data_IF_229948863700
#
_entry.id   IF_229948863700
#
_cell.length_a   1.000
_cell.length_b   1.000
_cell.length_c   1.000
_cell.angle_alpha   90.00
_cell.angle_beta   90.00
_cell.angle_gamma   90.00
#
_symmetry.space_group_name_H-M   'P 1'
#
loop_
_entity.id
_entity.type
_entity.pdbx_description
1 polymer ?
#
# COMPACT_ATOMS: atom_id res chain seq x y z
N UNK A 1 50.44 25.71 22.10
CA UNK A 1 49.26 25.20 22.36
C UNK A 1 48.08 25.69 22.25
N UNK A 2 47.42 25.99 20.92
CA UNK A 2 46.55 26.85 20.51
C UNK A 2 45.84 27.00 19.00
N UNK A 3 45.27 25.81 18.65
CA UNK A 3 45.02 25.58 17.23
C UNK A 3 44.46 24.41 16.81
N UNK A 4 43.38 23.30 17.77
CA UNK A 4 43.24 22.07 17.53
C UNK A 4 41.91 22.47 18.07
N UNK A 5 40.86 23.50 17.71
CA UNK A 5 39.47 23.28 18.66
C UNK A 5 38.60 23.51 17.42
N UNK A 6 38.56 23.34 15.99
CA UNK A 6 37.85 23.83 15.02
C UNK A 6 37.51 22.61 14.18
N UNK A 7 37.98 21.53 14.25
CA UNK A 7 36.85 20.22 13.89
C UNK A 7 35.71 20.13 14.37
N UNK A 8 34.78 21.08 14.00
CA UNK A 8 33.46 21.06 14.25
C UNK A 8 32.85 19.39 13.48
N UNK A 9 32.22 18.85 14.35
CA UNK A 9 32.03 17.32 13.53
C UNK A 9 30.01 17.58 12.93
N UNK A 10 30.63 18.07 11.69
CA UNK A 10 29.48 17.57 10.67
C UNK A 10 29.09 16.67 11.04
N UNK A 11 28.68 15.51 11.22
CA UNK A 11 27.95 14.66 11.36
C UNK A 11 26.77 14.73 10.45
N UNK A 12 26.48 14.82 9.15
CA UNK A 12 25.41 15.04 8.89
C UNK A 12 24.80 13.70 8.87
N UNK A 13 23.42 13.94 9.65
CA UNK A 13 22.63 12.91 10.04
C UNK A 13 21.83 12.89 8.30
N UNK A 14 22.05 11.68 8.02
CA UNK A 14 21.45 11.14 6.67
C UNK A 14 20.15 11.06 6.69
N UNK A 15 18.93 11.38 7.03
CA UNK A 15 17.42 11.04 7.03
C UNK A 15 17.66 9.80 5.77
N UNK A 16 17.68 8.80 5.98
CA UNK A 16 17.33 8.06 4.60
C UNK A 16 15.96 7.91 4.84
N UNK A 17 15.27 8.92 3.21
CA UNK A 17 14.40 8.78 2.79
C UNK A 17 13.75 7.33 2.14
N UNK A 18 13.15 6.42 3.28
CA UNK A 18 12.83 5.09 2.50
C UNK A 18 11.50 5.49 1.57
N UNK A 19 11.17 5.66 0.61
CA UNK A 19 10.48 5.25 -0.09
C UNK A 19 9.44 4.53 -0.17
N UNK A 20 8.63 4.63 0.12
CA UNK A 20 7.35 2.99 0.12
C UNK A 20 7.54 2.31 -0.80
N UNK A 21 8.02 1.07 -0.07
CA UNK A 21 7.92 0.21 -1.11
C UNK A 21 6.46 -0.17 -1.81
N UNK A 22 6.75 -0.03 -3.35
CA UNK A 22 5.60 -0.79 -4.21
C UNK A 22 5.73 -2.50 -4.43
N UNK A 23 4.67 -3.09 -4.46
CA UNK A 23 5.14 -4.29 -5.11
C UNK A 23 3.94 -4.91 -6.40
N UNK A 24 4.18 -5.69 -7.09
CA UNK A 24 2.96 -5.96 -7.66
C UNK A 24 2.77 -7.02 -7.28
N UNK A 25 1.27 -7.41 -7.25
CA UNK A 25 0.76 -9.28 -7.37
C UNK A 25 0.12 -9.38 -8.14
N UNK A 26 0.11 -10.39 -8.43
CA UNK A 26 -1.07 -11.16 -9.21
C UNK A 26 -2.17 -12.39 -8.90
N UNK A 27 -2.94 -12.66 -9.42
CA UNK A 27 -4.02 -13.44 -9.17
C UNK A 27 -3.36 -14.97 -9.75
N UNK A 28 -2.35 -15.28 -10.52
CA UNK A 28 -1.18 -15.95 -10.84
C UNK A 28 -0.83 -16.49 -9.98
N UNK A 29 -0.09 -15.24 -9.40
CA UNK A 29 0.51 -15.86 -7.76
C UNK A 29 0.32 -16.09 -6.21
N UNK A 30 -1.27 -15.62 -6.42
CA UNK A 30 -1.81 -16.02 -5.01
C UNK A 30 -3.31 -17.03 -5.12
N UNK A 31 -3.55 -17.75 -6.37
CA UNK A 31 -4.23 -18.39 -6.97
C UNK A 31 -5.26 -17.92 -6.93
N UNK A 32 -6.05 -18.65 -8.14
CA UNK A 32 -7.83 -17.93 -8.01
C UNK A 32 -9.02 -17.95 -7.05
N UNK A 33 -8.96 -18.94 -6.45
CA UNK A 33 -9.72 -19.52 -5.17
C UNK A 33 -9.45 -18.22 -3.81
N UNK A 34 -8.50 -17.55 -3.88
CA UNK A 34 -7.94 -16.41 -3.09
C UNK A 34 -7.92 -15.07 -3.67
N UNK A 35 -7.82 -14.52 -4.93
CA UNK A 35 -7.81 -13.70 -5.75
C UNK A 35 -9.04 -13.00 -5.56
N UNK A 36 -8.83 -11.47 -4.68
CA UNK A 36 -10.37 -10.91 -4.36
C UNK A 36 -10.70 -9.71 -5.66
N UNK A 37 -9.95 -9.45 -6.75
CA UNK A 37 -10.64 -8.30 -7.60
C UNK A 37 -10.74 -9.05 -8.67
N UNK A 38 -11.95 -8.42 -9.50
CA UNK A 38 -11.81 -8.53 -10.86
C UNK A 38 -10.69 -8.17 -12.09
N UNK A 39 -9.45 -7.67 -11.15
CA UNK A 39 -8.04 -7.61 -12.18
C UNK A 39 -7.49 -8.25 -12.20
N UNK A 40 -6.40 -8.82 -13.23
CA UNK A 40 -5.58 -10.23 -12.78
C UNK A 40 -4.17 -9.61 -11.95
N UNK A 41 -3.80 -8.17 -11.59
CA UNK A 41 -3.07 -7.68 -11.24
C UNK A 41 -3.28 -6.74 -10.60
N UNK A 42 -2.80 -6.06 -9.66
CA UNK A 42 -2.30 -5.10 -8.74
C UNK A 42 -1.35 -4.36 -8.51
N UNK A 43 -0.76 -3.43 -8.25
CA UNK A 43 0.19 -3.06 -7.57
C UNK A 43 -0.42 -2.83 -5.25
N UNK A 44 0.70 -2.87 -4.70
CA UNK A 44 0.65 -3.08 -3.50
C UNK A 44 1.48 -1.84 -2.85
N UNK A 45 0.92 -0.78 -1.92
CA UNK A 45 1.17 0.06 -1.22
C UNK A 45 1.43 0.35 0.41
N UNK A 46 1.95 0.72 1.22
CA UNK A 46 1.64 1.17 2.81
C UNK A 46 2.39 2.31 2.66
N UNK A 47 1.51 3.58 3.13
CA UNK A 47 2.02 4.72 3.42
C UNK A 47 2.50 5.17 4.61
N UNK A 48 3.07 6.12 4.94
CA UNK A 48 4.13 6.45 6.46
C UNK A 48 3.02 6.33 7.43
N UNK A 49 1.72 6.24 7.51
CA UNK A 49 0.95 6.46 8.28
C UNK A 49 0.30 5.01 8.69
N UNK A 50 0.38 4.24 7.94
CA UNK A 50 0.04 2.97 7.65
C UNK A 50 -1.29 2.70 7.02
N UNK A 51 -1.49 3.59 5.92
CA UNK A 51 -2.76 3.51 5.10
C UNK A 51 -1.88 2.61 3.68
N UNK A 52 -2.96 1.70 3.72
CA UNK A 52 -2.67 0.77 2.45
C UNK A 52 -3.56 0.99 1.70
N UNK A 53 -2.90 0.88 0.21
CA UNK A 53 -3.31 1.18 -1.44
C UNK A 53 -3.06 -0.08 -1.87
N UNK A 54 -4.53 -0.78 -2.52
CA UNK A 54 -4.02 -1.34 -3.99
C UNK A 54 -4.23 -0.23 -5.03
N UNK A 55 -3.57 -0.36 -6.20
CA UNK A 55 -3.00 0.51 -7.24
C UNK A 55 -3.30 -0.26 -8.48
N UNK A 56 -4.04 0.56 -9.13
CA UNK A 56 -3.93 0.00 -10.91
C UNK A 56 -2.76 0.40 -11.53
N UNK A 57 -1.81 -0.49 -12.08
CA UNK A 57 -0.98 -0.39 -12.79
C UNK A 57 -1.02 0.52 -14.07
N UNK A 58 -2.11 0.02 -14.59
CA UNK A 58 -2.11 1.18 -15.85
C UNK A 58 -2.48 2.25 -16.01
N UNK A 59 -3.74 2.80 -14.78
CA UNK A 59 -4.26 3.79 -14.49
C UNK A 59 -4.23 4.78 -13.61
N UNK A 60 -3.18 3.78 -12.60
CA UNK A 60 -2.75 4.92 -11.28
C UNK A 60 -3.70 5.02 -10.34
N UNK A 61 -4.78 4.39 -10.72
CA UNK A 61 -6.17 4.99 -9.70
C UNK A 61 -5.97 3.84 -8.30
N UNK A 62 -5.94 4.58 -7.11
CA UNK A 62 -5.88 4.13 -5.95
C UNK A 62 -7.66 3.63 -5.02
N UNK A 63 -6.96 2.59 -4.66
CA UNK A 63 -7.92 1.89 -3.62
C UNK A 63 -8.06 1.02 -2.58
N UNK A 64 -8.50 2.30 -1.43
CA UNK A 64 -7.74 2.26 0.00
C UNK A 64 -8.18 0.70 0.08
N UNK A 65 -7.40 -0.05 1.26
CA UNK A 65 -7.47 -1.41 1.80
C UNK A 65 -7.59 -1.38 3.40
N UNK A 66 -7.62 -0.41 3.95
CA UNK A 66 -7.95 -0.07 5.07
C UNK A 66 -8.24 1.16 6.01
N UNK A 67 -8.59 1.43 6.65
CA UNK A 67 -9.62 2.63 7.60
C UNK A 67 -8.53 3.59 7.24
N UNK A 68 -7.39 3.51 7.36
CA UNK A 68 -6.48 4.65 7.66
C UNK A 68 -6.62 5.35 6.21
N UNK A 69 -6.13 4.39 4.97
CA UNK A 69 -6.10 4.47 3.75
C UNK A 69 -7.79 5.62 3.40
N UNK A 70 -8.78 4.94 3.43
CA UNK A 70 -10.03 5.25 3.33
C UNK A 70 -10.38 6.64 4.17
N UNK A 71 -10.28 7.07 5.35
CA UNK A 71 -10.10 8.11 5.96
C UNK A 71 -9.15 9.13 4.84
N UNK A 72 -8.24 8.66 4.62
CA UNK A 72 -7.11 9.47 3.85
C UNK A 72 -8.20 10.44 2.23
N UNK A 73 -8.73 9.34 2.13
CA UNK A 73 -9.67 9.72 0.81
C UNK A 73 -10.31 10.85 1.32
N UNK A 74 -11.32 10.55 2.24
CA UNK A 74 -12.33 11.25 2.33
C UNK A 74 -12.02 12.34 3.11
N UNK A 75 -11.01 12.41 3.46
CA UNK A 75 -10.45 14.10 4.13
C UNK A 75 -9.25 14.59 2.95
N UNK A 76 -9.36 14.00 1.97
CA UNK A 76 -8.82 14.30 0.55
C UNK A 76 -7.58 14.45 0.47
N UNK A 77 -6.92 14.20 2.03
CA UNK A 77 -5.18 13.79 2.12
C UNK A 77 -4.81 13.12 1.15
N UNK A 78 -5.41 11.85 -0.09
CA UNK A 78 -5.06 10.97 -0.92
C UNK A 78 -6.54 10.85 -1.86
N UNK A 79 -6.21 10.61 -3.24
CA UNK A 79 -6.85 10.67 -4.00
C UNK A 79 -7.04 9.00 -4.09
N UNK A 80 -8.21 8.60 -4.55
CA UNK A 80 -8.84 7.31 -4.60
C UNK A 80 -10.19 7.18 -4.98
N UNK A 81 -10.87 5.76 -5.35
CA UNK A 81 -11.93 4.87 -5.57
C UNK A 81 -12.27 4.02 -4.96
N UNK A 82 -13.55 3.90 -3.81
CA UNK A 82 -14.31 2.61 -3.30
C UNK A 82 -13.43 1.35 -3.69
N UNK A 83 -12.77 0.32 -2.84
CA UNK A 83 -11.78 -0.60 -3.33
C UNK A 83 -13.20 -2.03 -4.07
N UNK A 84 -14.38 -1.69 -3.41
CA UNK A 84 -15.50 -2.33 -3.78
C UNK A 84 -15.94 -2.00 -5.32
N UNK A 85 -15.80 -1.14 -5.99
CA UNK A 85 -15.80 -0.87 -7.60
C UNK A 85 -14.85 -1.95 -8.20
N UNK A 86 -13.81 -2.42 -8.00
CA UNK A 86 -12.97 -3.98 -8.45
C UNK A 86 -13.06 -4.98 -7.50
N UNK A 87 -13.54 -5.48 -6.26
CA UNK A 87 -13.40 -6.67 -5.39
C UNK A 87 -14.65 -7.51 -6.05
N UNK A 88 -13.86 -8.48 -6.67
CA UNK A 88 -15.06 -9.64 -6.90
C UNK A 88 -16.08 -10.27 -6.15
N UNK A 89 -17.38 -10.65 -6.46
CA UNK A 89 -18.21 -11.04 -5.73
C UNK A 89 -17.56 -12.92 -5.34
N UNK A 90 -18.15 -12.88 -3.81
CA UNK A 90 -17.44 -14.25 -3.45
C UNK A 90 -18.66 -15.67 -4.05
N UNK A 91 -17.95 -16.67 -5.10
CA UNK A 91 -18.24 -17.66 -5.39
C UNK A 91 -19.02 -18.64 -4.76
N UNK A 92 -18.37 -18.64 -3.73
CA UNK A 92 -18.68 -19.45 -2.55
C UNK A 92 -19.72 -19.27 -1.60
N UNK A 93 -20.40 -17.73 -1.06
CA UNK A 93 -20.75 -17.06 -0.69
C UNK A 93 -21.87 -16.07 -1.33
N UNK A 94 -22.79 -16.29 -2.00
CA UNK A 94 -23.75 -15.53 -2.57
C UNK A 94 -24.43 -14.67 -2.07
N UNK A 95 -23.95 -13.17 -2.76
CA UNK A 95 -24.13 -11.74 -2.41
C UNK A 95 -22.94 -11.14 -1.29
N UNK A 96 -22.01 -11.85 -1.25
CA UNK A 96 -21.00 -11.46 -0.55
C UNK A 96 -19.82 -10.95 -1.34
N UNK A 97 -18.88 -9.87 -0.83
CA UNK A 97 -17.54 -9.76 -1.81
C UNK A 97 -16.25 -10.68 -1.03
N UNK A 98 -15.38 -11.00 -1.78
CA UNK A 98 -14.47 -11.50 -1.87
C UNK A 98 -13.88 -11.18 -0.45
N UNK A 99 -13.10 -12.01 0.01
CA UNK A 99 -12.44 -11.40 1.48
C UNK A 99 -11.18 -10.23 0.84
N UNK A 100 -10.35 -9.64 1.86
CA UNK A 100 -9.53 -8.30 0.82
C UNK A 100 -8.10 -9.06 1.86
N UNK A 101 -8.00 -9.80 2.63
CA UNK A 101 -6.82 -10.28 3.67
C UNK A 101 -5.90 -10.99 3.10
N UNK A 102 -6.05 -11.27 1.79
CA UNK A 102 -4.56 -11.67 0.85
C UNK A 102 -4.16 -10.38 0.46
N UNK A 103 -4.64 -9.39 0.25
CA UNK A 103 -3.74 -8.42 0.02
C UNK A 103 -3.60 -7.16 0.89
N UNK A 104 -4.35 -7.42 1.95
CA UNK A 104 -3.80 -6.27 3.41
C UNK A 104 -2.98 -6.61 3.67
N UNK A 105 -2.93 -8.24 3.97
CA UNK A 105 -1.38 -8.54 4.42
C UNK A 105 -0.30 -8.69 4.10
N UNK A 106 -0.31 -8.46 2.58
CA UNK A 106 0.75 -8.07 1.76
C UNK A 106 1.17 -6.75 1.80
N UNK A 107 -0.24 -5.75 1.49
CA UNK A 107 0.18 -4.45 1.93
C UNK A 107 0.90 -3.96 3.23
N UNK A 108 0.41 -4.69 4.16
CA UNK A 108 1.07 -4.35 5.55
C UNK A 108 2.30 -4.76 6.18
N UNK A 109 2.52 -6.02 5.47
CA UNK A 109 4.10 -6.17 5.27
C UNK A 109 4.97 -5.17 4.66
N UNK A 110 4.38 -4.49 3.61
CA UNK A 110 5.77 -3.10 3.28
C UNK A 110 5.68 -2.14 4.22
N UNK A 111 5.13 -2.05 5.26
CA UNK A 111 4.98 -0.99 6.24
C UNK A 111 5.84 -1.21 7.10
N UNK A 112 6.88 0.08 7.30
CA UNK A 112 7.67 0.38 7.78
C UNK A 112 9.46 -0.44 7.10
N UNK A 113 9.13 -0.40 6.07
CA UNK A 113 10.53 -0.97 5.33
C UNK A 113 10.85 0.53 4.17
#
# INVERSE_FOLDING_TARGET
MKKLLSVLLLTLVSGQSFASEVITVSRREIGKQQWPLTREEIMLRCDKDGGLFAINDSTLMQYPLNAIAQQNVDEKKSQGQPITLIQADDPQQPGKKMDLSPLTSRAQALCGQ
#
